data_IF_318008595935
#
_entry.id   IF_318008595935
#
_cell.length_a   1.000
_cell.length_b   1.000
_cell.length_c   1.000
_cell.angle_alpha   90.00
_cell.angle_beta   90.00
_cell.angle_gamma   90.00
#
_symmetry.space_group_name_H-M   'P 1'
#
loop_
_entity.id
_entity.type
_entity.pdbx_description
1 polymer ?
#
# COMPACT_ATOMS: atom_id res chain seq x y z
N UNK A 1 26.19 -11.23 -4.44
CA UNK A 1 24.66 -11.23 -3.82
C UNK A 1 23.99 -10.66 -2.25
N UNK A 2 22.67 -9.30 -3.11
CA UNK A 2 22.79 -8.58 -2.34
C UNK A 2 21.46 -8.70 -1.97
N UNK A 3 21.87 -9.13 -0.32
CA UNK A 3 20.92 -9.16 0.54
C UNK A 3 19.13 -8.32 -0.24
N UNK A 4 18.16 -8.96 -0.40
CA UNK A 4 16.92 -8.46 -0.35
C UNK A 4 16.87 -7.49 1.14
N UNK A 5 16.92 -6.57 1.36
CA UNK A 5 16.52 -6.00 2.59
C UNK A 5 14.79 -5.91 3.16
N UNK A 6 14.62 -7.02 3.07
CA UNK A 6 12.94 -6.72 3.80
C UNK A 6 12.99 -6.15 5.24
N UNK A 7 12.61 -4.64 4.77
CA UNK A 7 12.01 -3.83 6.15
C UNK A 7 11.07 -3.97 7.08
N UNK A 8 10.84 -4.88 8.10
CA UNK A 8 10.06 -5.19 8.92
C UNK A 8 9.37 -3.70 9.21
N UNK A 9 7.90 -4.14 9.06
CA UNK A 9 7.01 -2.81 9.98
C UNK A 9 7.01 -2.25 10.64
N UNK A 10 7.65 -1.04 10.67
CA UNK A 10 7.26 -0.41 12.20
C UNK A 10 5.86 -0.03 12.63
N UNK A 11 5.58 0.07 14.30
CA UNK A 11 4.74 -0.04 14.73
C UNK A 11 3.64 0.62 13.96
N UNK A 12 3.54 2.02 13.49
CA UNK A 12 2.60 2.99 13.11
C UNK A 12 2.33 2.70 11.54
N UNK A 13 2.86 1.72 10.97
CA UNK A 13 2.68 0.97 9.56
C UNK A 13 2.01 -0.24 9.83
N UNK A 14 2.18 -0.58 11.06
CA UNK A 14 1.14 -2.22 11.25
C UNK A 14 -0.05 -1.20 11.87
N UNK A 15 -0.32 -0.27 12.85
CA UNK A 15 -1.62 0.07 13.12
C UNK A 15 -2.87 0.51 12.03
N UNK A 16 -1.42 1.09 10.84
CA UNK A 16 -2.36 1.91 10.08
C UNK A 16 -2.75 0.38 8.78
N UNK A 17 -1.97 -0.38 8.89
CA UNK A 17 -2.69 -1.64 7.89
C UNK A 17 -3.77 -2.55 8.32
N UNK A 18 -3.92 -2.69 9.68
CA UNK A 18 -5.08 -3.45 10.22
C UNK A 18 -6.08 -2.43 10.51
N UNK A 19 -6.12 -1.25 10.62
CA UNK A 19 -7.59 -0.52 10.30
C UNK A 19 -7.78 -0.41 9.18
N UNK A 20 -7.35 -1.02 8.14
CA UNK A 20 -7.52 -0.44 6.17
C UNK A 20 -8.59 -1.69 5.91
N UNK A 21 -9.89 -1.37 5.28
CA UNK A 21 -10.15 -2.30 4.38
C UNK A 21 -9.34 -3.11 3.44
N UNK A 22 -8.58 -4.36 3.69
CA UNK A 22 -7.87 -4.75 2.31
C UNK A 22 -8.64 -5.45 1.14
N UNK A 23 -8.57 -5.47 0.21
CA UNK A 23 -8.70 -6.13 -0.72
C UNK A 23 -7.71 -6.72 -1.86
N UNK A 24 -7.99 -7.61 -2.36
CA UNK A 24 -6.89 -8.33 -3.42
C UNK A 24 -7.90 -7.51 -4.76
N UNK A 25 -7.17 -7.30 -5.98
CA UNK A 25 -7.35 -6.55 -7.30
C UNK A 25 -6.28 -7.29 -8.50
N UNK A 26 -7.41 -7.98 -9.31
CA UNK A 26 -6.60 -8.92 -10.35
C UNK A 26 -6.21 -7.73 -11.29
N UNK A 27 -4.97 -7.67 -11.69
CA UNK A 27 -4.28 -6.63 -12.57
C UNK A 27 -2.97 -7.46 -13.59
N UNK A 28 -3.35 -7.48 -14.31
CA UNK A 28 -1.97 -8.35 -15.42
C UNK A 28 -1.92 -9.73 -15.29
N UNK A 29 -0.74 -9.91 -14.67
CA UNK A 29 -0.13 -10.81 -14.27
C UNK A 29 -0.08 -11.95 -12.80
N UNK A 30 -0.71 -10.84 -11.61
CA UNK A 30 -1.29 -11.57 -10.40
C UNK A 30 -2.25 -10.28 -10.18
N UNK A 31 -1.93 -10.64 -8.62
CA UNK A 31 -3.14 -9.63 -7.55
C UNK A 31 -2.30 -8.39 -7.38
N UNK A 32 -2.79 -7.22 -7.23
CA UNK A 32 -2.36 -6.33 -6.27
C UNK A 32 -3.36 -6.14 -4.79
N UNK A 33 -2.90 -5.79 -3.94
CA UNK A 33 -3.01 -5.29 -2.66
C UNK A 33 -3.64 -4.04 -3.01
N UNK A 34 -4.91 -3.64 -2.55
CA UNK A 34 -5.57 -2.56 -2.83
C UNK A 34 -5.91 -2.20 -0.62
N UNK A 35 -6.34 -1.04 -0.82
CA UNK A 35 -6.21 -0.74 0.78
C UNK A 35 -7.38 0.76 0.94
N UNK A 36 -7.88 0.80 1.59
CA UNK A 36 -9.16 1.52 1.86
C UNK A 36 -9.19 1.79 3.55
N UNK A 37 -8.85 3.48 3.73
CA UNK A 37 -9.16 3.90 4.76
C UNK A 37 -10.29 4.68 5.06
N UNK A 38 -11.87 4.53 5.92
CA UNK A 38 -12.78 5.59 5.63
C UNK A 38 -12.49 6.69 6.15
N UNK A 39 -12.89 7.77 5.77
CA UNK A 39 -12.83 9.02 7.12
C UNK A 39 -13.90 9.89 6.67
N UNK A 40 -14.20 10.45 5.39
CA UNK A 40 -14.96 11.20 5.12
C UNK A 40 -15.41 11.36 3.69
N UNK A 41 -16.01 12.59 3.19
CA UNK A 41 -16.79 12.54 1.71
C UNK A 41 -15.52 12.69 0.72
N UNK A 42 -14.42 13.23 1.52
CA UNK A 42 -13.25 14.17 0.72
C UNK A 42 -12.23 12.42 0.32
N UNK A 43 -12.37 12.43 -1.32
CA UNK A 43 -11.69 11.17 -1.33
C UNK A 43 -9.89 11.37 -1.89
N UNK A 44 -8.75 10.84 -1.64
CA UNK A 44 -7.78 10.47 -2.34
C UNK A 44 -6.81 9.43 -2.34
N UNK A 45 -5.98 9.50 -3.39
CA UNK A 45 -5.19 8.12 -3.83
C UNK A 45 -3.75 8.08 -3.29
N UNK A 46 -2.86 7.45 -2.47
CA UNK A 46 -1.83 7.92 -1.86
C UNK A 46 -1.22 6.90 -2.32
N UNK A 47 0.18 7.11 -3.43
CA UNK A 47 0.33 6.05 -4.29
C UNK A 47 2.55 6.42 -3.75
N UNK A 48 3.01 4.89 -3.74
CA UNK A 48 4.19 4.75 -3.24
C UNK A 48 5.50 4.96 -4.46
N UNK A 49 6.82 4.76 -4.12
CA UNK A 49 8.04 5.06 -4.69
C UNK A 49 8.13 3.77 -4.93
N UNK A 50 9.60 3.48 -6.20
CA UNK A 50 9.92 2.19 -6.26
C UNK A 50 10.24 1.35 -5.27
N UNK A 51 11.23 1.49 -4.53
CA UNK A 51 11.46 1.10 -3.30
C UNK A 51 10.43 1.41 -2.31
N UNK A 52 8.99 1.26 -2.15
CA UNK A 52 7.79 1.56 -1.44
C UNK A 52 7.43 0.27 -1.00
N UNK A 53 6.40 1.05 -0.40
CA UNK A 53 4.91 0.56 -0.10
C UNK A 53 4.14 1.41 0.14
N UNK A 54 2.30 1.36 0.69
CA UNK A 54 1.97 1.79 0.70
C UNK A 54 1.64 2.61 2.37
N UNK A 55 2.03 1.62 3.35
CA UNK A 55 2.04 1.89 4.55
C UNK A 55 3.59 2.87 5.04
N UNK A 56 4.60 3.55 3.90
CA UNK A 56 5.65 4.37 4.20
C UNK A 56 4.73 5.69 4.37
N UNK A 57 3.63 5.96 3.87
CA UNK A 57 2.69 6.92 4.24
C UNK A 57 1.42 6.84 5.48
N UNK A 58 2.01 5.73 6.56
CA UNK A 58 1.04 5.57 7.47
C UNK A 58 0.94 7.50 8.36
N UNK A 59 1.80 7.67 8.43
CA UNK A 59 1.26 9.09 9.17
C UNK A 59 0.35 10.14 8.24
N UNK A 60 0.69 10.00 6.97
CA UNK A 60 0.44 11.09 6.35
C UNK A 60 -1.07 10.49 5.62
N UNK A 61 -1.53 9.05 5.90
CA UNK A 61 -2.92 8.30 5.69
C UNK A 61 -3.31 8.96 7.38
N UNK A 62 -3.47 8.82 8.26
CA UNK A 62 -4.00 9.05 9.30
C UNK A 62 -4.21 10.48 9.87
N UNK A 63 -3.02 11.27 9.05
CA UNK A 63 -3.71 13.18 9.19
C UNK A 63 -4.83 13.29 8.34
N UNK A 64 -4.44 12.56 6.52
CA UNK A 64 -5.88 12.50 5.88
C UNK A 64 -6.66 12.06 6.02
N UNK A 65 -7.06 10.73 6.83
CA UNK A 65 -8.56 10.28 7.56
C UNK A 65 -9.11 11.78 8.62
N UNK A 66 -7.92 11.71 9.85
CA UNK A 66 -8.52 12.94 10.00
C UNK A 66 -9.07 14.46 9.94
N UNK A 67 -8.90 15.21 8.69
CA UNK A 67 -9.13 15.88 7.62
C UNK A 67 -10.43 15.71 6.70
N UNK A 68 -11.08 14.40 6.79
CA UNK A 68 -12.00 13.99 6.66
C UNK A 68 -11.81 13.27 5.05
N UNK A 69 -10.88 12.69 4.41
CA UNK A 69 -10.50 11.95 3.66
C UNK A 69 -11.10 10.36 4.03
N UNK A 70 -11.00 10.23 2.95
CA UNK A 70 -11.42 8.79 2.96
C UNK A 70 -9.93 8.27 1.65
N UNK A 71 -8.95 7.90 1.93
CA UNK A 71 -8.22 7.43 1.76
C UNK A 71 -7.98 6.29 0.96
N UNK A 72 -7.57 5.87 -0.51
CA UNK A 72 -7.06 4.61 -1.14
C UNK A 72 -5.91 4.45 -1.72
N UNK A 73 -5.12 3.39 -1.21
CA UNK A 73 -3.66 3.18 -1.80
C UNK A 73 -3.68 2.12 -2.54
N UNK A 74 -2.84 1.58 -3.27
CA UNK A 74 -2.48 0.08 -3.25
C UNK A 74 -0.57 0.24 -3.75
N UNK A 75 -0.48 -1.45 -2.82
CA UNK A 75 0.77 -2.19 -3.67
C UNK A 75 1.36 -2.02 -4.52
N UNK A 76 2.03 -1.73 -5.67
CA UNK A 76 2.00 -1.80 -6.66
C UNK A 76 2.92 -3.28 -6.87
N UNK A 77 2.43 -3.95 -8.41
CA UNK A 77 3.16 -5.16 -8.91
C UNK A 77 4.51 -5.75 -7.97
N UNK A 78 4.94 -6.42 -7.47
CA UNK A 78 5.99 -7.13 -6.51
C UNK A 78 6.67 -5.83 -5.84
N UNK A 79 5.53 -5.37 -5.18
CA UNK A 79 5.75 -4.57 -3.91
C UNK A 79 4.87 -4.60 -2.70
N UNK A 80 4.77 -4.37 -1.24
CA UNK A 80 4.44 -4.88 -0.28
C UNK A 80 3.75 -6.13 -0.20
N UNK A 81 2.71 -6.63 -0.23
CA UNK A 81 1.70 -7.31 -0.07
C UNK A 81 1.15 -7.93 -0.97
N UNK A 82 1.20 -6.94 -2.45
CA UNK A 82 0.67 -7.77 -4.08
C UNK A 82 1.96 -8.94 -4.35
N UNK A 83 1.44 -9.28 -5.36
CA UNK A 83 1.74 -10.63 -6.07
C UNK A 83 3.19 -10.43 -6.56
N UNK A 84 4.36 -11.09 -6.34
CA UNK A 84 5.97 -10.59 -7.21
C UNK A 84 5.14 -11.08 -8.79
N UNK A 85 4.95 -10.20 -9.54
CA UNK A 85 5.32 -10.74 -11.21
C UNK A 85 6.91 -11.13 -11.59
N UNK A 86 7.30 -11.85 -12.44
CA UNK A 86 7.97 -12.05 -13.29
C UNK A 86 7.61 -11.14 -14.28
N UNK A 87 9.00 -10.08 -14.88
CA UNK A 87 8.77 -9.85 -16.53
C UNK A 87 9.73 -11.26 -16.67
N UNK A 88 9.34 -11.37 -18.37
CA UNK A 88 10.15 -12.41 -18.86
C UNK A 88 10.74 -11.11 -19.82
N UNK A 89 12.44 -11.39 -19.21
CA UNK A 89 13.44 -10.60 -20.30
C UNK A 89 12.93 -10.50 -21.63
N UNK A 90 12.92 -9.75 -22.57
CA UNK A 90 13.25 -10.01 -23.74
C UNK A 90 14.08 -10.65 -24.06
#
# INVERSE_FOLDING_TARGET
MTYLKFYPYRAHEKDILETALVTDQTFKKGNIKMYKWSGGPKITLVIHEWDGRVTHFSILIQDLIKVGYTVYGFDAPSHGLSDKVKNKSL
#
